data_IF_315955633341
#
_entry.id   IF_315955633341
#
_cell.length_a   1.000
_cell.length_b   1.000
_cell.length_c   1.000
_cell.angle_alpha   90.00
_cell.angle_beta   90.00
_cell.angle_gamma   90.00
#
_symmetry.space_group_name_H-M   'P 1'
#
loop_
_entity.id
_entity.type
_entity.pdbx_description
1 polymer ?
#
# COMPACT_ATOMS: atom_id res chain seq x y z
N UNK A 1 -15.42 -2.44 8.92
CA UNK A 1 -14.86 -1.50 8.42
C UNK A 1 -14.97 -1.02 7.10
N UNK A 2 -15.98 0.42 7.23
CA UNK A 2 -15.85 0.93 5.61
C UNK A 2 -15.03 1.13 4.73
N UNK A 3 -14.41 0.17 4.39
CA UNK A 3 -13.43 0.66 3.30
C UNK A 3 -13.72 0.98 2.15
N UNK A 4 -13.71 2.29 1.78
CA UNK A 4 -14.12 2.50 0.56
C UNK A 4 -13.05 2.97 -0.24
N UNK A 5 -12.00 1.48 -0.24
CA UNK A 5 -10.41 1.16 -0.72
C UNK A 5 -10.66 0.23 -1.28
N UNK A 6 -12.14 -0.86 -0.76
CA UNK A 6 -11.85 -2.38 -0.71
C UNK A 6 -11.46 -2.33 -2.38
N UNK A 7 -11.84 -1.65 -3.33
CA UNK A 7 -12.16 -1.88 -4.98
C UNK A 7 -10.69 -2.10 -5.24
N UNK A 8 -9.74 -1.40 -4.52
CA UNK A 8 -8.11 -1.04 -4.70
C UNK A 8 -7.24 -2.25 -4.60
N UNK A 9 -7.82 -3.29 -4.09
CA UNK A 9 -7.31 -4.52 -3.31
C UNK A 9 -7.02 -5.28 -4.79
N UNK A 10 -7.76 -5.66 -5.69
CA UNK A 10 -7.42 -6.35 -6.62
C UNK A 10 -7.00 -5.46 -7.62
N UNK A 11 -6.84 -4.13 -7.64
CA UNK A 11 -5.81 -3.47 -8.26
C UNK A 11 -4.24 -3.95 -7.61
N UNK A 12 -4.02 -4.07 -6.48
CA UNK A 12 -2.92 -4.11 -6.11
C UNK A 12 -2.64 -5.57 -5.98
N UNK A 13 -3.17 -6.56 -6.19
CA UNK A 13 -2.74 -7.62 -6.93
C UNK A 13 -2.05 -7.85 -8.41
N UNK A 14 -2.65 -6.61 -8.83
CA UNK A 14 -2.17 -6.84 -10.81
C UNK A 14 -0.76 -5.91 -10.29
N UNK A 15 -0.78 -5.13 -9.33
CA UNK A 15 0.26 -4.16 -9.16
C UNK A 15 1.78 -5.01 -8.32
N UNK A 16 1.48 -6.04 -7.65
CA UNK A 16 2.71 -6.69 -6.88
C UNK A 16 3.19 -7.66 -7.89
N UNK A 17 2.36 -8.40 -8.93
CA UNK A 17 2.88 -9.47 -10.41
C UNK A 17 4.01 -8.21 -10.81
N UNK A 18 3.87 -7.11 -10.86
CA UNK A 18 4.93 -6.45 -11.70
C UNK A 18 6.16 -6.16 -11.30
N UNK A 19 7.14 -6.08 -11.76
CA UNK A 19 8.55 -5.74 -11.49
C UNK A 19 8.87 -4.61 -10.95
N UNK A 20 8.09 -3.39 -11.10
CA UNK A 20 7.81 -2.00 -11.10
C UNK A 20 6.61 -1.88 -9.89
N UNK A 21 6.73 -2.93 -9.15
CA UNK A 21 5.41 -2.46 -8.44
C UNK A 21 5.31 -0.88 -7.15
N UNK A 22 6.99 -1.32 -6.86
CA UNK A 22 7.28 0.26 -5.88
C UNK A 22 6.36 1.33 -6.60
N UNK A 23 7.16 1.51 -7.92
CA UNK A 23 6.62 2.80 -8.33
C UNK A 23 4.96 3.09 -8.51
N UNK A 24 4.40 1.89 -8.81
CA UNK A 24 3.37 2.20 -8.80
C UNK A 24 2.17 2.12 -7.68
N UNK A 25 3.17 1.44 -6.57
CA UNK A 25 2.39 1.82 -5.11
C UNK A 25 2.52 3.00 -4.86
N UNK A 26 3.38 3.52 -5.12
CA UNK A 26 3.63 5.23 -5.05
C UNK A 26 2.80 5.93 -5.71
N UNK A 27 2.58 5.65 -6.97
CA UNK A 27 1.58 6.12 -7.73
C UNK A 27 0.27 6.07 -7.65
N UNK A 28 -0.21 5.07 -6.75
CA UNK A 28 -1.17 4.49 -6.57
C UNK A 28 -1.82 5.58 -5.09
N UNK A 29 -0.53 5.85 -4.26
CA UNK A 29 -0.52 6.10 -2.96
C UNK A 29 -0.86 8.02 -3.10
N UNK A 30 -0.34 8.59 -4.34
CA UNK A 30 -0.19 9.85 -4.42
C UNK A 30 -1.42 10.02 -5.27
N UNK A 31 -2.20 9.04 -6.46
CA UNK A 31 -3.61 9.26 -6.36
C UNK A 31 -4.33 9.21 -5.46
N UNK A 32 -4.37 8.28 -3.90
CA UNK A 32 -5.16 8.26 -3.12
C UNK A 32 -5.41 9.39 -2.47
N UNK A 33 -3.84 9.98 -2.07
CA UNK A 33 -4.09 11.38 -1.19
C UNK A 33 -4.36 12.47 -2.62
N UNK A 34 -4.91 12.46 -3.49
CA UNK A 34 -5.47 13.57 -4.48
C UNK A 34 -6.59 13.57 -4.35
N UNK A 35 -7.16 12.33 -4.22
CA UNK A 35 -8.52 12.28 -3.51
C UNK A 35 -9.23 12.00 -2.39
N UNK A 36 -8.21 12.81 -1.54
CA UNK A 36 -8.73 13.40 -0.15
C UNK A 36 -8.48 11.95 0.82
N UNK A 37 -7.96 11.09 0.62
CA UNK A 37 -7.64 10.32 1.26
C UNK A 37 -6.62 9.87 2.40
N UNK A 38 -7.06 10.14 3.61
CA UNK A 38 -5.82 10.62 4.49
C UNK A 38 -4.88 9.27 4.28
N UNK A 39 -3.36 9.55 4.63
CA UNK A 39 -2.42 8.57 4.80
C UNK A 39 -2.90 7.00 5.93
N UNK A 40 -3.75 6.92 6.90
CA UNK A 40 -4.10 6.32 7.65
C UNK A 40 -5.07 5.40 7.06
N UNK A 41 -5.88 5.76 6.54
CA UNK A 41 -6.85 5.18 5.16
C UNK A 41 -6.31 4.59 4.37
N UNK A 42 -4.84 5.11 3.37
CA UNK A 42 -3.78 4.36 2.17
C UNK A 42 -3.47 3.37 3.33
N UNK A 43 -3.01 3.19 4.76
CA UNK A 43 -2.25 2.41 5.40
C UNK A 43 -2.74 1.05 5.34
N UNK A 44 -4.70 1.98 5.92
CA UNK A 44 -5.13 0.74 6.25
C UNK A 44 -5.91 -0.03 5.03
N UNK A 45 -5.61 0.63 3.82
CA UNK A 45 -5.93 -0.60 2.02
C UNK A 45 -4.62 -1.21 2.31
N UNK A 46 -3.40 -0.92 2.68
CA UNK A 46 -2.05 -2.22 2.09
C UNK A 46 -2.19 -3.12 3.62
N UNK A 47 -2.62 -2.53 4.88
CA UNK A 47 -2.75 -3.63 6.26
C UNK A 47 -3.99 -4.89 5.00
N UNK A 48 -5.09 -4.15 5.16
CA UNK A 48 -5.88 -5.15 4.35
C UNK A 48 -5.76 -6.41 3.30
N UNK A 49 -4.55 -5.58 1.97
CA UNK A 49 -3.75 -5.96 1.19
C UNK A 49 -3.49 -6.82 1.86
N UNK A 50 -2.30 -6.81 2.53
CA UNK A 50 -1.12 -7.82 3.31
C UNK A 50 -1.79 -8.87 4.17
N UNK A 51 -2.98 -8.64 4.86
CA UNK A 51 -3.63 -9.92 5.14
C UNK A 51 -4.13 -10.77 4.27
N UNK A 52 -5.19 -10.09 3.34
CA UNK A 52 -5.56 -10.84 1.75
C UNK A 52 -4.13 -11.60 1.33
N UNK A 53 -2.89 -10.94 0.74
CA UNK A 53 -2.19 -11.86 0.07
C UNK A 53 -1.59 -12.91 0.90
N UNK A 54 -1.59 -12.51 2.49
CA UNK A 54 -1.59 -14.05 2.82
C UNK A 54 -2.51 -15.36 2.83
N UNK A 55 -3.61 -15.23 3.07
CA UNK A 55 -4.54 -15.92 2.41
C UNK A 55 -4.58 -16.31 1.17
N UNK A 56 -4.41 -15.48 0.44
CA UNK A 56 -4.61 -15.87 -1.45
C UNK A 56 -3.39 -17.25 -1.72
N UNK A 57 -4.46 -17.98 -2.02
CA UNK A 57 -3.38 -19.35 -2.53
C UNK A 57 -2.59 -19.01 -3.51
N UNK A 58 -2.71 -18.07 -4.24
CA UNK A 58 -1.77 -18.30 -5.79
C UNK A 58 -0.37 -17.31 -5.44
N UNK A 59 -0.77 -16.83 -4.08
CA UNK A 59 0.66 -15.65 -3.36
C UNK A 59 0.98 -15.49 -2.33
N UNK A 60 0.20 -16.59 -1.20
CA UNK A 60 0.88 -17.27 -0.47
C UNK A 60 2.42 -18.04 -0.01
N UNK A 61 2.94 -18.57 -0.94
CA UNK A 61 3.83 -18.56 -1.68
C UNK A 61 5.08 -18.10 -2.22
N UNK A 62 4.68 -17.22 -2.52
CA UNK A 62 5.90 -16.16 -3.52
C UNK A 62 5.74 -15.10 -2.66
N UNK A 63 7.08 -15.47 -1.76
CA UNK A 63 7.90 -14.95 -0.71
C UNK A 63 8.49 -13.95 -1.38
N UNK A 64 8.72 -14.01 -2.57
CA UNK A 64 9.28 -11.93 -2.56
C UNK A 64 8.66 -11.00 -2.92
N UNK A 65 7.76 -11.75 -3.56
CA UNK A 65 5.99 -10.61 -4.06
C UNK A 65 5.92 -9.92 -2.21
N UNK A 66 5.72 -11.39 -1.19
CA UNK A 66 4.96 -10.69 -0.14
C UNK A 66 6.18 -9.85 0.57
N UNK A 67 7.56 -10.38 0.41
CA UNK A 67 8.69 -8.95 1.03
C UNK A 67 8.46 -7.97 0.01
N UNK A 68 8.67 -7.37 -1.03
CA UNK A 68 8.08 -6.54 -1.89
C UNK A 68 7.34 -5.32 -1.21
N UNK A 69 6.08 -6.36 -0.59
CA UNK A 69 5.15 -5.71 0.27
C UNK A 69 5.69 -4.89 1.54
N UNK A 70 6.15 -6.04 2.11
CA UNK A 70 6.44 -5.96 3.59
C UNK A 70 7.46 -4.51 3.55
N UNK A 71 8.43 -4.58 2.38
CA UNK A 71 9.52 -3.18 2.27
C UNK A 71 9.09 -2.08 1.56
N UNK A 72 8.13 -2.35 1.05
CA UNK A 72 7.31 -1.22 0.85
C UNK A 72 6.13 -0.60 1.75
N UNK A 73 5.79 -1.42 2.55
CA UNK A 73 5.05 -0.51 3.74
C UNK A 73 5.75 -0.37 5.11
N UNK A 74 6.97 -1.02 5.16
CA UNK A 74 7.91 -0.77 6.55
C UNK A 74 8.61 1.22 5.70
N UNK A 75 8.89 1.02 4.54
CA UNK A 75 9.15 2.60 3.89
C UNK A 75 8.01 3.54 3.94
N UNK A 76 6.79 2.97 3.56
CA UNK A 76 5.51 3.99 4.08
C UNK A 76 5.51 4.24 5.47
N UNK A 77 5.78 3.24 6.22
CA UNK A 77 5.32 3.84 7.92
C UNK A 77 6.76 4.70 7.82
N UNK A 78 8.16 4.51 7.30
CA UNK A 78 8.94 5.55 7.93
C UNK A 78 8.88 6.83 7.10
N UNK A 79 8.17 6.61 6.00
CA UNK A 79 7.78 7.92 5.15
C UNK A 79 6.92 9.30 6.07
N UNK A 80 6.81 9.05 7.19
CA UNK A 80 6.16 10.05 8.15
C UNK A 80 7.81 10.92 8.45
N UNK A 81 8.83 10.69 8.45
CA UNK A 81 10.11 11.40 8.60
C UNK A 81 11.02 12.24 7.57
N UNK A 82 11.04 11.89 6.35
CA UNK A 82 11.64 12.26 5.41
C UNK A 82 10.90 12.38 4.20
N UNK A 83 9.16 12.65 3.82
CA UNK A 83 8.71 12.82 2.59
C UNK A 83 8.60 14.22 2.72
N UNK A 84 9.47 15.50 2.06
CA UNK A 84 9.52 16.85 2.32
C UNK A 84 7.90 17.41 1.22
N UNK A 85 7.64 16.79 0.65
CA UNK A 85 6.50 16.62 -0.90
C UNK A 85 5.27 16.80 -0.30
N UNK A 86 4.49 16.45 1.08
CA UNK A 86 3.47 16.33 1.23
C UNK A 86 3.19 17.09 2.59
N UNK A 87 2.22 18.40 2.86
CA UNK A 87 2.12 18.90 3.87
C UNK A 87 1.96 17.73 5.37
N UNK A 88 2.70 18.31 6.48
CA UNK A 88 2.66 17.30 7.29
C UNK A 88 1.42 17.37 8.24
N UNK A 89 1.24 15.44 7.84
CA UNK A 89 0.07 15.50 8.50
C UNK A 89 0.44 14.44 9.90
N UNK A 90 -0.09 15.36 11.14
CA UNK A 90 0.39 15.05 12.16
C UNK A 90 0.46 13.19 12.28
N UNK A 91 1.70 12.79 13.02
CA UNK A 91 1.63 11.13 13.31
C UNK A 91 0.86 11.44 14.04
N UNK A 92 0.39 9.76 13.94
CA UNK A 92 -1.24 8.95 14.28
C UNK A 92 -0.46 8.85 15.76
#
# INVERSE_FOLDING_TARGET
>A
MNSNLAPYIPKLFKLIALNNFENQAHNLVYLLHHQGYSKADIYALFIEFHETIQTHQRFKTDEEKYNRLCNFMDRFTAWSKTFKILPEEPDL
#
